data_IF_341217967455
#
_entry.id   IF_341217967455
#
_cell.length_a   1.000
_cell.length_b   1.000
_cell.length_c   1.000
_cell.angle_alpha   90.00
_cell.angle_beta   90.00
_cell.angle_gamma   90.00
#
_symmetry.space_group_name_H-M   'P 1'
#
loop_
_entity.id
_entity.type
_entity.pdbx_description
1 polymer ?
#
# COMPACT_ATOMS: atom_id res chain seq x y z
N UNK A 1 4.03 -15.70 -0.21
CA UNK A 1 4.74 -14.81 0.02
C UNK A 1 4.35 -13.77 0.84
N UNK A 2 5.11 -12.95 1.76
CA UNK A 2 4.76 -11.97 2.79
C UNK A 2 5.61 -10.68 2.45
N UNK A 3 4.67 -9.18 2.60
CA UNK A 3 5.77 -7.96 2.85
C UNK A 3 5.57 -7.30 3.69
N UNK A 4 6.72 -6.68 3.67
CA UNK A 4 6.06 -5.64 5.41
C UNK A 4 5.17 -4.77 4.98
N UNK A 5 4.82 -4.14 5.71
CA UNK A 5 3.60 -2.54 5.38
C UNK A 5 4.61 -1.36 5.40
N UNK A 6 6.15 -1.36 5.41
CA UNK A 6 6.69 -0.20 5.77
C UNK A 6 7.86 -0.78 4.10
N UNK A 7 7.80 -1.94 3.67
CA UNK A 7 8.24 -1.51 2.48
C UNK A 7 7.33 -1.81 1.04
N UNK A 8 6.46 -0.76 1.28
CA UNK A 8 5.48 -1.06 0.42
C UNK A 8 5.39 0.67 0.31
N UNK A 9 5.26 1.21 -0.98
CA UNK A 9 5.09 3.29 -1.61
C UNK A 9 3.99 2.79 -2.09
N UNK A 10 3.34 3.94 -2.17
CA UNK A 10 2.18 4.60 -2.16
C UNK A 10 2.39 6.04 -2.95
N UNK A 11 1.67 5.97 -4.19
CA UNK A 11 2.09 6.92 -5.14
C UNK A 11 0.42 7.35 -5.62
N UNK A 12 0.93 8.81 -5.93
CA UNK A 12 -0.50 8.97 -7.01
C UNK A 12 -0.92 8.13 -8.01
N UNK A 13 -2.00 8.06 -8.71
CA UNK A 13 -2.10 6.91 -9.59
C UNK A 13 -1.61 7.61 -11.09
N UNK A 14 -1.19 7.06 -12.06
CA UNK A 14 -0.05 6.69 -13.02
C UNK A 14 -0.90 6.32 -14.31
N UNK A 15 -0.65 6.90 -15.32
CA UNK A 15 -1.64 6.41 -16.86
C UNK A 15 -0.95 5.16 -17.13
N UNK A 16 0.22 4.84 -16.55
CA UNK A 16 0.77 3.49 -17.05
C UNK A 16 -0.43 2.28 -16.27
N UNK A 17 -0.88 1.35 -17.55
CA UNK A 17 -1.89 0.55 -17.57
C UNK A 17 -1.36 -0.99 -16.84
N UNK A 18 0.23 -1.34 -16.40
CA UNK A 18 1.12 -2.08 -15.80
C UNK A 18 1.71 -2.18 -14.53
N UNK A 19 0.63 -1.07 -13.62
CA UNK A 19 0.69 -1.16 -12.31
C UNK A 19 0.19 -1.28 -11.43
N UNK A 20 0.84 -1.66 -10.37
CA UNK A 20 -0.17 -2.59 -9.15
C UNK A 20 -1.36 -1.21 -8.56
N UNK A 21 -2.66 -1.14 -8.39
CA UNK A 21 -3.12 0.01 -7.92
C UNK A 21 -4.32 -0.65 -6.70
N UNK A 22 -4.37 0.31 -5.79
CA UNK A 22 -5.34 0.16 -5.01
C UNK A 22 -6.36 1.25 -4.06
N UNK A 23 -7.40 0.64 -3.52
CA UNK A 23 -8.30 2.04 -2.92
C UNK A 23 -7.83 2.75 -1.50
N UNK A 24 -7.70 3.39 -1.16
CA UNK A 24 -7.30 3.76 0.43
C UNK A 24 -9.08 3.60 0.72
N UNK A 25 -9.38 2.30 1.96
CA UNK A 25 -10.40 2.35 2.67
C UNK A 25 -10.33 3.06 3.75
N UNK A 26 -9.24 3.34 4.53
CA UNK A 26 -8.94 4.27 5.78
C UNK A 26 -7.72 4.64 5.73
N UNK A 27 -7.65 5.17 6.74
CA UNK A 27 -6.00 5.88 7.08
C UNK A 27 -6.11 5.92 9.09
N UNK A 28 -5.15 5.49 9.43
CA UNK A 28 -4.94 5.93 10.99
C UNK A 28 -3.32 6.72 11.42
N UNK A 29 -3.56 7.96 11.69
CA UNK A 29 -2.40 8.49 12.53
C UNK A 29 -1.75 7.69 13.27
N UNK A 30 -0.40 6.96 13.09
CA UNK A 30 0.45 6.51 14.60
C UNK A 30 1.34 7.18 15.36
N UNK A 31 1.08 8.63 15.27
CA UNK A 31 2.42 9.69 15.77
C UNK A 31 3.45 9.67 15.20
N UNK A 32 3.90 8.63 13.99
CA UNK A 32 5.18 9.01 13.66
C UNK A 32 4.73 8.45 12.28
N UNK A 33 4.08 8.15 11.85
CA UNK A 33 3.54 7.55 10.50
C UNK A 33 2.12 7.29 10.41
N UNK A 34 1.54 7.62 9.16
CA UNK A 34 0.26 7.10 8.73
C UNK A 34 0.17 5.78 7.86
N UNK A 35 -0.72 4.96 8.39
CA UNK A 35 -1.01 3.48 8.16
C UNK A 35 -2.40 3.55 7.59
N UNK A 36 -1.99 3.30 6.13
CA UNK A 36 -3.08 3.60 4.72
C UNK A 36 -3.64 1.97 4.37
N UNK A 37 -5.12 1.50 5.15
CA UNK A 37 -5.69 0.43 4.45
C UNK A 37 -5.89 0.39 3.24
N UNK A 38 -5.69 -0.09 2.11
CA UNK A 38 -6.18 -0.33 1.11
C UNK A 38 -6.86 -2.15 0.75
N UNK A 39 -8.07 -1.72 -0.24
CA UNK A 39 -8.94 -2.54 -0.81
C UNK A 39 -8.57 -2.49 -2.75
N UNK A 40 -8.95 -3.73 -3.10
CA UNK A 40 -8.74 -4.07 -4.39
C UNK A 40 -7.90 -4.32 -4.80
N UNK A 41 -6.28 -4.87 -3.77
CA UNK A 41 -5.17 -5.26 -4.60
C UNK A 41 -4.78 -6.07 -4.72
N UNK A 42 -5.60 -7.06 -3.86
CA UNK A 42 -5.79 -8.75 -4.02
C UNK A 42 -7.45 -8.74 -4.12
N UNK A 43 -8.03 -10.15 -4.42
CA UNK A 43 -9.28 -10.79 -4.78
C UNK A 43 -9.97 -10.62 -3.49
N UNK A 44 -9.46 -10.65 -2.24
CA UNK A 44 -10.09 -10.87 -0.84
C UNK A 44 -9.79 -10.56 0.31
N UNK A 45 -8.63 -9.38 0.15
CA UNK A 45 -7.44 -9.21 1.46
C UNK A 45 -7.41 -7.79 1.18
N UNK A 46 -7.56 -7.15 2.58
CA UNK A 46 -6.91 -5.21 2.77
C UNK A 46 -5.13 -5.63 2.53
N UNK A 47 -4.67 -4.49 2.38
CA UNK A 47 -3.74 -4.52 2.28
C UNK A 47 -3.20 -3.14 2.89
N UNK A 48 -1.98 -3.74 3.85
CA UNK A 48 -1.83 -2.92 4.75
C UNK A 48 -0.25 -1.68 4.55
N UNK A 49 -0.01 -0.63 4.28
CA UNK A 49 0.93 0.28 3.72
C UNK A 49 1.47 1.29 5.51
N UNK A 50 2.44 1.52 5.83
CA UNK A 50 3.07 2.17 6.64
C UNK A 50 3.77 3.37 5.84
N UNK A 51 3.02 4.13 6.14
CA UNK A 51 4.05 6.06 5.23
C UNK A 51 4.11 7.04 6.10
N UNK A 52 5.60 6.77 6.20
CA UNK A 52 6.46 7.63 6.95
C UNK A 52 6.71 9.01 6.42
N UNK A 53 6.05 9.26 5.21
CA UNK A 53 6.15 10.92 4.41
C UNK A 53 4.94 11.77 4.47
N UNK A 54 4.61 12.79 4.93
CA UNK A 54 4.07 13.54 5.02
C UNK A 54 2.73 14.02 4.17
N UNK A 55 2.21 13.18 3.61
CA UNK A 55 1.19 12.98 2.78
C UNK A 55 -0.15 12.54 3.45
N UNK A 56 -1.17 12.91 3.01
CA UNK A 56 -2.00 12.83 3.14
C UNK A 56 -3.82 11.97 2.41
N UNK A 57 -3.92 10.84 2.57
CA UNK A 57 -4.72 9.85 2.04
C UNK A 57 -5.99 9.90 2.47
N UNK A 58 -6.76 9.99 1.28
CA UNK A 58 -8.00 10.06 1.84
C UNK A 58 -8.81 8.66 1.13
N UNK A 59 -10.20 8.30 1.73
CA UNK A 59 -10.81 7.36 1.64
C UNK A 59 -11.15 7.52 0.45
N UNK A 60 -11.35 6.30 -0.74
CA UNK A 60 -12.10 6.47 -1.80
C UNK A 60 -11.16 6.49 -2.67
N UNK A 61 -10.03 7.18 -2.48
CA UNK A 61 -8.30 8.01 -3.40
C UNK A 61 -7.73 6.52 -4.22
N UNK A 62 -7.72 6.44 -5.56
CA UNK A 62 -6.82 6.00 -5.83
C UNK A 62 -5.48 5.61 -5.41
N UNK A 63 -4.67 4.43 -5.44
CA UNK A 63 -3.00 5.16 -5.35
C UNK A 63 -2.50 3.84 -5.96
N UNK A 64 -1.30 4.01 -7.14
CA UNK A 64 -0.37 3.10 -7.08
C UNK A 64 0.22 2.89 -6.08
N UNK A 65 0.57 1.33 -6.45
CA UNK A 65 1.40 0.57 -4.87
C UNK A 65 2.91 0.03 -5.48
N UNK A 66 3.82 0.03 -5.44
CA UNK A 66 5.36 -0.42 -5.68
C UNK A 66 5.93 -0.91 -4.34
N UNK A 67 6.81 -1.85 -5.02
CA UNK A 67 7.79 -2.18 -3.75
C UNK A 67 9.51 -2.80 -4.71
N UNK A 68 10.36 -3.18 -3.48
CA UNK A 68 11.30 -3.59 -3.96
C UNK A 68 11.24 -5.21 -3.72
N UNK A 69 11.39 -5.94 -5.00
CA UNK A 69 10.79 -7.59 -5.11
C UNK A 69 12.42 -7.86 -4.54
N UNK A 70 13.18 -7.59 -3.79
CA UNK A 70 14.52 -8.25 -3.07
C UNK A 70 13.95 -8.28 -1.61
N UNK A 71 12.68 -7.40 -1.47
CA UNK A 71 12.11 -7.14 0.02
C UNK A 71 10.87 -8.67 0.46
N UNK A 72 10.59 -9.21 -0.83
CA UNK A 72 9.44 -10.07 -0.82
C UNK A 72 9.82 -11.50 0.16
N UNK A 73 9.11 -11.90 1.31
CA UNK A 73 9.51 -12.99 2.10
C UNK A 73 8.84 -14.00 1.52
N UNK A 74 9.46 -15.05 1.40
CA UNK A 74 9.35 -16.31 1.01
C UNK A 74 8.93 -17.21 2.17
N UNK A 75 7.33 -17.98 1.88
CA UNK A 75 6.77 -18.63 3.02
C UNK A 75 7.00 -19.85 2.68
N UNK A 76 7.40 -20.64 3.83
CA UNK A 76 7.42 -22.18 3.65
C UNK A 76 5.89 -22.81 3.43
N UNK A 77 6.17 -23.64 2.52
CA UNK A 77 4.32 -24.43 2.15
C UNK A 77 4.86 -25.33 3.68
#
# INVERSE_FOLDING_TARGET
>A
MMLRPEDIQLTEITDDENVLTGTVASTVFLGDRTRVMLRGVTNDAQVMVDCFERVEYQAGQVVTLSFDPSRLISLKK
#
